data_IF_651382200113
#
_entry.id   IF_651382200113
#
_cell.length_a   1.000
_cell.length_b   1.000
_cell.length_c   1.000
_cell.angle_alpha   90.00
_cell.angle_beta   90.00
_cell.angle_gamma   90.00
#
_symmetry.space_group_name_H-M   'P 1'
#
loop_
_entity.id
_entity.type
_entity.pdbx_description
1 polymer ?
#
# COMPACT_ATOMS: atom_id res chain seq x y z
N UNK A 1 38.49 11.31 15.20
CA UNK A 1 37.63 10.06 14.96
C UNK A 1 36.30 9.93 15.06
N UNK A 2 36.16 9.54 13.79
CA UNK A 2 34.87 8.56 13.32
C UNK A 2 33.11 9.38 14.30
N UNK A 3 32.93 9.70 13.16
CA UNK A 3 31.25 9.96 13.53
C UNK A 3 30.87 8.29 12.39
N UNK A 4 30.76 7.84 14.15
CA UNK A 4 29.85 6.25 13.89
C UNK A 4 28.50 6.44 13.94
N UNK A 5 27.68 6.43 12.78
CA UNK A 5 26.74 6.74 12.15
C UNK A 5 26.08 5.69 12.83
N UNK A 6 25.15 5.61 13.99
CA UNK A 6 24.27 5.33 14.42
C UNK A 6 22.87 5.51 13.78
N UNK A 7 22.60 5.25 13.03
CA UNK A 7 21.28 5.55 12.06
C UNK A 7 20.50 4.06 13.04
N UNK A 8 19.24 5.65 13.97
CA UNK A 8 18.98 5.01 15.27
C UNK A 8 17.83 3.75 14.89
N UNK A 9 17.55 3.18 16.10
CA UNK A 9 16.76 1.78 15.68
C UNK A 9 15.22 1.92 15.51
N UNK A 10 14.55 3.08 15.18
CA UNK A 10 13.14 4.11 14.84
C UNK A 10 13.71 4.15 13.36
N UNK A 11 14.65 4.42 12.80
CA UNK A 11 14.21 4.36 11.41
C UNK A 11 13.78 2.93 10.38
N UNK A 12 14.88 2.18 11.39
CA UNK A 12 14.81 0.30 10.54
C UNK A 12 13.56 -0.20 10.98
N UNK A 13 13.01 -0.16 12.21
CA UNK A 13 11.46 -0.43 12.47
C UNK A 13 10.59 0.61 11.57
N UNK A 14 10.52 1.67 11.08
CA UNK A 14 9.70 2.17 10.17
C UNK A 14 10.17 1.45 8.54
N UNK A 15 11.31 0.70 8.56
CA UNK A 15 11.46 0.74 6.86
C UNK A 15 11.17 -1.14 6.79
N UNK A 16 11.25 -1.43 8.21
CA UNK A 16 10.78 -3.13 7.99
C UNK A 16 9.11 -2.78 8.02
N UNK A 17 8.05 -2.07 8.54
CA UNK A 17 6.99 -1.86 8.62
C UNK A 17 6.42 -1.63 7.43
N UNK A 18 7.13 -0.82 7.03
CA UNK A 18 6.26 -0.13 5.28
C UNK A 18 6.87 -1.51 3.96
N UNK A 19 8.36 -2.16 4.58
CA UNK A 19 7.89 -3.20 3.83
C UNK A 19 6.92 -4.62 4.07
N UNK A 20 6.66 -4.66 5.66
CA UNK A 20 6.05 -5.67 5.74
C UNK A 20 4.34 -5.70 5.44
N UNK A 21 3.98 -4.41 4.97
CA UNK A 21 2.38 -4.06 4.28
C UNK A 21 3.21 -3.93 3.09
N UNK A 22 3.76 -3.88 2.15
CA UNK A 22 3.95 -4.25 0.79
C UNK A 22 4.23 -5.43 0.51
N UNK A 23 4.45 -6.24 1.80
CA UNK A 23 4.16 -7.60 1.69
C UNK A 23 2.71 -8.26 1.60
N UNK A 24 2.12 -7.99 2.84
CA UNK A 24 0.78 -7.95 2.94
C UNK A 24 -0.06 -7.80 1.98
N UNK A 25 -0.20 -6.74 1.51
CA UNK A 25 -1.04 -6.52 0.03
C UNK A 25 -0.65 -7.40 -0.82
N UNK A 26 0.75 -7.74 -1.27
CA UNK A 26 1.18 -9.17 -2.41
C UNK A 26 0.38 -10.17 -1.84
N UNK A 27 0.73 -10.39 -0.77
CA UNK A 27 0.15 -11.96 0.18
C UNK A 27 -1.42 -11.49 -0.55
N UNK A 28 -2.20 -10.55 0.33
CA UNK A 28 -3.22 -10.76 -0.10
C UNK A 28 -4.07 -10.43 -1.55
N UNK A 29 -3.44 -9.94 -2.53
CA UNK A 29 -3.33 -9.80 -4.06
C UNK A 29 -3.52 -11.35 -4.27
N UNK A 30 -2.42 -12.26 -4.07
CA UNK A 30 -2.72 -13.32 -4.49
C UNK A 30 -3.64 -14.54 -3.61
N UNK A 31 -3.84 -14.27 -2.26
CA UNK A 31 -4.97 -14.81 -2.08
C UNK A 31 -6.43 -14.24 -3.14
N UNK A 32 -6.62 -13.28 -3.61
CA UNK A 32 -7.77 -12.86 -3.96
C UNK A 32 -7.54 -13.28 -5.82
N UNK A 33 -6.61 -13.96 -6.03
CA UNK A 33 -6.43 -14.50 -7.21
C UNK A 33 -6.47 -16.29 -6.93
N UNK A 34 -6.14 -16.69 -6.27
CA UNK A 34 -6.03 -17.97 -6.29
C UNK A 34 -7.38 -18.63 -5.59
N UNK A 35 -7.85 -17.96 -4.51
CA UNK A 35 -9.38 -18.15 -3.78
C UNK A 35 -10.52 -17.38 -4.75
N UNK A 36 -10.56 -16.93 -5.91
CA UNK A 36 -11.37 -15.94 -6.56
C UNK A 36 -12.87 -15.98 -6.07
N UNK A 37 -12.98 -17.25 -6.64
CA UNK A 37 -14.20 -17.85 -6.78
C UNK A 37 -14.98 -17.77 -5.18
N UNK A 38 -14.45 -19.01 -4.30
CA UNK A 38 -14.48 -19.48 -2.76
C UNK A 38 -14.81 -17.58 -2.18
N UNK A 39 -13.74 -17.04 -2.28
CA UNK A 39 -13.92 -16.09 -1.51
C UNK A 39 -14.63 -14.44 -2.20
N UNK A 40 -15.08 -14.72 -3.55
CA UNK A 40 -16.10 -14.06 -4.36
C UNK A 40 -17.42 -13.99 -3.43
N UNK A 41 -17.49 -15.44 -3.26
CA UNK A 41 -19.45 -16.28 -2.67
C UNK A 41 -19.29 -16.12 -1.34
N UNK A 42 -17.83 -16.02 -0.72
CA UNK A 42 -18.08 -15.55 0.43
C UNK A 42 -18.49 -13.97 0.61
N UNK A 43 -17.98 -13.42 0.24
CA UNK A 43 -17.70 -11.97 0.05
C UNK A 43 -19.29 -11.08 -0.12
N UNK A 44 -20.37 -12.14 -1.54
CA UNK A 44 -20.95 -11.58 -2.41
C UNK A 44 -20.66 -10.84 -3.14
N UNK A 45 -19.51 -11.34 -3.93
CA UNK A 45 -18.90 -10.85 -5.09
C UNK A 45 -18.53 -11.42 -6.04
N UNK A 46 -18.23 -11.35 -7.49
CA UNK A 46 -17.97 -11.68 -8.31
C UNK A 46 -16.65 -12.05 -8.37
N UNK A 47 -16.51 -13.35 -9.00
CA UNK A 47 -14.91 -13.64 -9.20
C UNK A 47 -13.82 -12.79 -9.25
N UNK A 48 -14.39 -12.19 -11.01
CA UNK A 48 -13.75 -11.42 -12.21
C UNK A 48 -13.31 -10.27 -11.37
N UNK A 49 -14.14 -9.66 -10.47
CA UNK A 49 -13.87 -8.24 -9.31
C UNK A 49 -12.97 -8.67 -8.41
N UNK A 50 -12.85 -9.86 -7.75
CA UNK A 50 -12.10 -10.28 -7.25
C UNK A 50 -10.71 -10.78 -7.40
N UNK A 51 -10.71 -10.78 -8.70
CA UNK A 51 -9.30 -10.90 -9.47
C UNK A 51 -8.81 -9.70 -10.06
N UNK A 52 -9.64 -9.00 -10.53
CA UNK A 52 -9.28 -7.60 -10.77
C UNK A 52 -8.82 -6.60 -9.43
N UNK A 53 -9.44 -6.74 -8.20
CA UNK A 53 -8.38 -6.58 -6.86
C UNK A 53 -7.08 -6.78 -6.02
N UNK A 54 -7.54 -8.51 -6.75
CA UNK A 54 -5.85 -9.12 -6.77
C UNK A 54 -4.97 -8.31 -7.38
N UNK A 55 -5.09 -8.33 -9.01
CA UNK A 55 -4.28 -8.03 -9.71
C UNK A 55 -3.75 -6.57 -9.39
N UNK A 56 -4.77 -5.81 -8.98
CA UNK A 56 -4.32 -3.91 -8.47
C UNK A 56 -3.60 -4.08 -6.68
N UNK A 57 -3.96 -4.71 -6.31
CA UNK A 57 -3.24 -4.96 -5.12
C UNK A 57 -1.81 -5.69 -5.40
N UNK A 58 -1.34 -6.54 -6.16
CA UNK A 58 -0.07 -7.26 -6.77
C UNK A 58 0.57 -5.98 -7.28
N UNK A 59 -0.11 -5.16 -8.54
CA UNK A 59 0.60 -4.01 -8.77
C UNK A 59 0.59 -2.86 -7.68
N UNK A 60 0.26 -2.59 -6.85
CA UNK A 60 0.36 -1.86 -5.52
C UNK A 60 1.17 -2.19 -4.76
N UNK A 61 1.38 -3.31 -4.33
CA UNK A 61 2.19 -3.79 -3.25
C UNK A 61 3.60 -3.77 -3.99
N UNK A 62 3.36 -4.56 -5.00
CA UNK A 62 5.04 -4.23 -6.09
C UNK A 62 5.91 -3.08 -5.94
N UNK A 63 5.10 -2.19 -6.67
CA UNK A 63 5.33 -0.53 -6.89
C UNK A 63 6.20 -0.03 -5.51
N UNK A 64 5.19 -0.50 -4.22
CA UNK A 64 5.99 -0.04 -2.96
C UNK A 64 6.89 -0.58 -2.16
N UNK A 65 7.03 -1.80 -2.36
CA UNK A 65 8.02 -2.25 -1.86
C UNK A 65 9.39 -1.48 -3.04
N UNK A 66 9.20 -1.57 -4.50
CA UNK A 66 10.27 -0.71 -5.03
C UNK A 66 10.60 0.50 -4.98
N UNK A 67 9.73 1.43 -4.62
CA UNK A 67 9.90 2.65 -3.71
C UNK A 67 10.61 2.79 -2.24
N UNK A 68 10.33 2.05 -1.77
CA UNK A 68 10.48 1.89 -0.24
C UNK A 68 11.70 2.82 -0.03
N UNK A 69 12.86 2.67 -0.56
CA UNK A 69 14.24 3.68 -0.14
C UNK A 69 14.37 5.32 -1.22
N UNK A 70 13.08 5.27 -2.23
CA UNK A 70 13.29 6.67 -3.38
C UNK A 70 12.89 7.51 -2.60
N UNK A 71 12.01 7.60 -1.44
CA UNK A 71 11.11 8.72 -1.36
C UNK A 71 11.09 9.03 0.50
N UNK A 72 10.86 9.95 0.81
CA UNK A 72 10.94 10.63 2.41
C UNK A 72 9.78 10.16 3.17
N UNK A 73 10.27 9.44 4.56
CA UNK A 73 9.41 8.36 4.69
C UNK A 73 8.12 9.43 5.39
N UNK A 74 8.03 10.32 5.59
CA UNK A 74 7.25 11.27 5.95
C UNK A 74 5.96 11.10 4.93
N UNK A 75 6.60 11.00 3.65
CA UNK A 75 5.35 11.09 2.65
C UNK A 75 4.83 9.79 2.29
N UNK A 76 5.45 8.29 3.02
CA UNK A 76 5.02 7.64 3.03
C UNK A 76 3.97 7.17 4.16
N UNK A 77 4.26 7.40 5.37
CA UNK A 77 3.80 7.12 6.80
C UNK A 77 2.34 7.93 6.27
N UNK A 78 2.24 9.18 5.91
CA UNK A 78 1.29 9.73 5.62
C UNK A 78 -0.11 8.74 4.87
N UNK A 79 0.66 8.96 3.44
CA UNK A 79 0.02 7.77 2.45
C UNK A 79 -0.59 6.41 3.12
N UNK A 80 -0.14 5.82 3.95
CA UNK A 80 0.09 4.89 4.73
C UNK A 80 -1.21 5.22 5.70
N UNK A 81 -1.20 5.90 6.47
CA UNK A 81 -2.36 6.49 7.58
C UNK A 81 -3.84 6.24 6.70
N UNK A 82 -3.60 7.37 5.64
CA UNK A 82 -4.85 7.36 4.55
C UNK A 82 -5.45 6.26 4.39
N UNK A 83 -4.37 5.29 3.54
CA UNK A 83 -4.73 4.19 3.36
C UNK A 83 -5.32 3.33 4.62
N UNK A 84 -4.83 3.25 5.32
CA UNK A 84 -5.20 2.32 6.48
C UNK A 84 -6.80 3.04 7.07
N UNK A 85 -7.24 4.45 7.33
CA UNK A 85 -8.03 4.48 7.60
C UNK A 85 -9.06 4.43 6.57
N UNK A 86 -9.48 4.78 5.03
CA UNK A 86 -9.92 4.05 4.38
C UNK A 86 -10.33 2.84 3.87
N UNK A 87 -9.24 1.68 4.36
CA UNK A 87 -9.78 0.38 4.57
C UNK A 87 -10.73 0.09 6.24
N UNK A 88 -10.53 0.47 7.00
CA UNK A 88 -11.05 1.02 8.26
C UNK A 88 -12.49 1.27 8.12
N UNK A 89 -12.62 2.68 7.66
CA UNK A 89 -14.03 3.28 7.06
C UNK A 89 -14.72 2.04 6.21
N UNK A 90 -13.92 1.48 4.89
CA UNK A 90 -14.34 0.42 4.20
C UNK A 90 -14.97 -0.97 5.03
N UNK A 91 -14.34 -1.51 5.91
CA UNK A 91 -14.73 -2.43 6.57
C UNK A 91 -15.66 -2.18 7.69
N UNK A 92 -16.30 -0.79 8.26
CA UNK A 92 -17.30 -0.28 8.91
C UNK A 92 -18.45 -0.06 8.09
N UNK A 93 -18.12 0.21 6.72
CA UNK A 93 -19.15 0.44 6.19
C UNK A 93 -19.44 -0.95 5.32
N UNK A 94 -19.17 -1.66 5.17
CA UNK A 94 -19.60 -3.10 5.00
C UNK A 94 -20.38 -4.04 6.24
N UNK A 95 -19.55 -3.68 7.41
CA UNK A 95 -20.22 -4.56 9.09
C UNK A 95 -21.45 -3.55 8.92
N UNK A 96 -21.91 -2.34 8.57
CA UNK A 96 -23.18 -1.51 8.64
C UNK A 96 -23.98 -1.97 7.74
N UNK A 97 -23.52 -2.46 6.47
CA UNK A 97 -24.65 -3.07 5.69
C UNK A 97 -25.16 -4.08 5.75
N UNK A 98 -23.85 -5.23 6.27
CA UNK A 98 -24.61 -6.43 6.87
C UNK A 98 -25.67 -6.38 8.20
N UNK A 99 -25.20 -5.30 8.88
CA UNK A 99 -26.47 -5.34 10.18
C UNK A 99 -27.53 -4.38 9.26
N UNK A 100 -27.76 -4.31 7.77
CA UNK A 100 -28.87 -3.61 7.70
C UNK A 100 -29.23 -4.34 6.40
N UNK A 101 -29.17 -5.91 6.32
CA UNK A 101 -29.43 -6.68 5.55
C UNK A 101 -29.16 -6.53 4.44
N UNK A 102 -28.13 -5.44 3.62
CA UNK A 102 -27.46 -4.91 2.59
C UNK A 102 -26.85 -5.79 2.37
N UNK A 103 -26.59 -6.70 1.07
CA UNK A 103 -25.80 -7.02 0.32
C UNK A 103 -24.27 -6.71 -0.17
N UNK A 104 -24.76 -5.24 -0.55
CA UNK A 104 -23.34 -4.54 -1.20
C UNK A 104 -21.99 -4.46 -0.13
N UNK A 105 -21.87 -5.08 0.67
CA UNK A 105 -20.64 -4.62 1.43
C UNK A 105 -19.56 -5.25 1.37
N UNK A 106 -19.49 -6.45 0.24
CA UNK A 106 -18.71 -7.16 -0.62
C UNK A 106 -17.87 -6.04 -1.60
N UNK A 107 -19.13 -5.57 -2.34
CA UNK A 107 -18.23 -4.82 -3.12
C UNK A 107 -18.13 -3.36 -3.17
N UNK A 108 -17.99 -2.79 -1.80
CA UNK A 108 -17.34 -1.91 -1.04
C UNK A 108 -15.79 -1.72 -0.98
N UNK A 109 -15.92 -2.95 -0.27
CA UNK A 109 -14.64 -3.86 -0.10
C UNK A 109 -13.52 -4.03 -1.15
N UNK A 110 -13.97 -4.62 -1.52
CA UNK A 110 -13.33 -4.99 -2.96
C UNK A 110 -13.27 -3.61 -4.13
N UNK A 111 -14.24 -2.91 -4.12
CA UNK A 111 -13.93 -1.90 -4.71
C UNK A 111 -12.99 0.02 -4.19
N UNK A 112 -12.86 -0.63 -2.28
CA UNK A 112 -11.39 0.01 -2.07
C UNK A 112 -10.34 -0.84 -2.04
N UNK A 113 -10.52 -2.19 -2.07
CA UNK A 113 -9.02 -2.80 -2.41
C UNK A 113 -8.54 -2.43 -3.99
N UNK A 114 -9.13 -2.39 -4.35
CA UNK A 114 -9.02 -2.16 -5.67
C UNK A 114 -8.33 -0.76 -6.12
N UNK A 115 -9.29 0.49 -5.74
CA UNK A 115 -8.79 1.85 -6.46
C UNK A 115 -7.50 1.87 -5.12
N UNK A 116 -7.54 1.77 -4.04
CA UNK A 116 -7.09 2.52 -3.07
C UNK A 116 -5.37 2.02 -3.57
N UNK A 117 -4.82 0.86 -3.39
CA UNK A 117 -3.81 0.74 -3.54
C UNK A 117 -2.98 0.93 -5.04
N UNK A 118 -3.56 1.41 -5.87
CA UNK A 118 -3.63 1.70 -7.37
C UNK A 118 -3.09 3.43 -7.31
N UNK A 119 -3.91 3.75 -6.45
CA UNK A 119 -4.39 5.69 -6.16
C UNK A 119 -2.79 5.74 -4.97
N UNK A 120 -2.97 4.69 -4.13
CA UNK A 120 -1.33 4.70 -3.57
C UNK A 120 -0.37 5.01 -4.13
N UNK A 121 -0.10 4.11 -5.32
CA UNK A 121 1.08 3.51 -5.83
C UNK A 121 1.21 4.82 -6.62
N UNK A 122 -0.02 5.38 -7.65
CA UNK A 122 0.54 6.33 -8.32
C UNK A 122 0.60 7.67 -7.70
N UNK A 123 0.30 7.53 -6.06
CA UNK A 123 0.73 8.86 -5.39
C UNK A 123 2.19 9.00 -5.14
N UNK A 124 3.06 7.34 -4.77
CA UNK A 124 4.40 7.09 -4.95
C UNK A 124 5.21 7.41 -6.04
N UNK A 125 4.86 7.73 -6.64
CA UNK A 125 5.61 7.89 -8.34
C UNK A 125 5.42 8.91 -8.26
N UNK A 126 4.49 9.64 -8.26
CA UNK A 126 4.44 11.34 -8.68
C UNK A 126 4.88 11.92 -7.60
N UNK A 127 5.28 11.91 -6.36
CA UNK A 127 6.24 12.16 -4.94
C UNK A 127 7.67 11.94 -5.34
N UNK A 128 8.11 13.51 -5.14
CA UNK A 128 9.42 13.58 -5.64
C UNK A 128 10.47 12.76 -5.24
N UNK A 129 11.31 12.29 -5.83
CA UNK A 129 12.50 11.43 -5.23
C UNK A 129 13.62 11.98 -4.55
N UNK A 130 14.01 11.19 -3.42
CA UNK A 130 15.60 12.01 -2.88
C UNK A 130 16.54 11.84 -3.52
N UNK A 131 16.92 12.70 -4.25
CA UNK A 131 18.26 12.61 -5.09
C UNK A 131 19.06 12.19 -4.33
N UNK A 132 20.07 11.59 -4.95
CA UNK A 132 21.22 10.26 -4.60
C UNK A 132 22.58 11.33 -4.35
N UNK A 133 22.94 11.44 -2.73
CA UNK A 133 23.63 11.99 -2.21
C UNK A 133 25.00 12.39 -3.16
N UNK A 134 25.18 11.64 -4.12
CA UNK A 134 26.38 11.80 -4.89
C UNK A 134 25.97 13.35 -6.06
N UNK A 135 24.64 13.79 -6.37
CA UNK A 135 24.63 14.47 -7.29
C UNK A 135 24.34 16.06 -6.45
N UNK A 136 24.52 15.91 -5.04
CA UNK A 136 24.50 17.56 -4.17
C UNK A 136 26.12 17.40 -3.93
N UNK A 137 27.02 16.51 -4.45
CA UNK A 137 28.21 17.11 -4.01
C UNK A 137 29.22 17.18 -5.36
N UNK A 138 28.34 17.10 -6.66
CA UNK A 138 28.72 17.55 -8.04
C UNK A 138 28.61 18.50 -8.32
N UNK A 139 27.42 19.36 -7.72
CA UNK A 139 26.76 20.86 -8.04
C UNK A 139 27.53 21.43 -6.92
N UNK A 140 28.24 21.29 -5.71
CA UNK A 140 28.56 22.31 -4.89
C UNK A 140 30.27 22.54 -5.22
N UNK A 141 30.97 21.46 -6.12
CA UNK A 141 31.94 21.52 -6.96
C UNK A 141 31.63 22.74 -7.84
N UNK A 142 31.29 22.90 -8.57
CA UNK A 142 30.91 24.00 -9.98
C UNK A 142 30.93 25.32 -9.29
N UNK A 143 31.06 25.75 -8.33
CA UNK A 143 30.60 26.88 -7.60
C UNK A 143 31.85 27.37 -6.44
#
# INVERSE_FOLDING_TARGET
MTQAQAATPSATRRLAGIIADGVFKVVLGAAYLIGASWLGDLLGVSAWLMAVSGVALLIGGGIEIKFVRSHPIRTYMRLMVAYDSGWVLTALAGLLMAWQDGSAGGEVWIGYQTAAPLAFAALLLVSTPVPPASDIRAKGAEH
#
